data_IF_824440060496
#
_entry.id   IF_824440060496
#
_cell.length_a   1.000
_cell.length_b   1.000
_cell.length_c   1.000
_cell.angle_alpha   90.00
_cell.angle_beta   90.00
_cell.angle_gamma   90.00
#
_symmetry.space_group_name_H-M   'P 1'
#
loop_
_entity.id
_entity.type
_entity.pdbx_description
1 polymer ?
#
# COMPACT_ATOMS: atom_id res chain seq x y z
N UNK A 1 -10.35 4.54 15.70
CA UNK A 1 -11.89 4.94 14.66
C UNK A 1 -12.70 5.73 14.77
N UNK A 2 -13.40 6.72 14.48
CA UNK A 2 -14.29 7.55 14.73
C UNK A 2 -15.52 7.00 14.63
N UNK A 3 -15.98 5.76 14.12
CA UNK A 3 -17.63 5.32 13.99
C UNK A 3 -18.53 5.32 14.80
N UNK A 4 -18.25 4.73 16.12
CA UNK A 4 -18.94 4.99 17.27
C UNK A 4 -19.36 6.42 17.34
N UNK A 5 -18.46 7.30 17.44
CA UNK A 5 -18.83 8.52 17.88
C UNK A 5 -19.84 9.09 16.35
N UNK A 6 -19.46 9.25 15.77
CA UNK A 6 -20.42 9.77 14.36
C UNK A 6 -21.97 8.78 14.57
N UNK A 7 -21.82 7.84 14.62
CA UNK A 7 -22.92 7.04 14.71
C UNK A 7 -23.95 7.19 15.85
N UNK A 8 -23.13 7.69 17.60
CA UNK A 8 -24.04 8.36 18.27
C UNK A 8 -24.71 9.94 18.07
N UNK A 9 -23.69 10.78 17.15
CA UNK A 9 -23.55 12.11 16.84
C UNK A 9 -25.07 11.89 15.92
N UNK A 10 -25.46 10.76 15.15
CA UNK A 10 -26.31 10.92 13.95
C UNK A 10 -26.93 10.64 14.68
N UNK A 11 -27.90 10.01 16.11
CA UNK A 11 -28.64 9.77 16.57
C UNK A 11 -29.22 10.89 17.33
N UNK A 12 -28.14 11.80 17.66
CA UNK A 12 -28.54 12.95 18.53
C UNK A 12 -28.57 14.22 18.19
N UNK A 13 -28.29 14.22 16.91
CA UNK A 13 -28.24 15.34 15.91
C UNK A 13 -29.39 15.62 14.75
N UNK A 14 -30.32 13.92 14.19
CA UNK A 14 -31.03 14.46 13.43
C UNK A 14 -30.22 14.73 11.84
N UNK A 15 -28.96 14.70 11.67
CA UNK A 15 -28.67 15.50 10.65
C UNK A 15 -27.95 14.15 10.04
N UNK A 16 -28.14 13.40 8.72
CA UNK A 16 -27.98 12.03 8.04
C UNK A 16 -26.74 12.25 7.48
N UNK A 17 -26.04 11.27 7.55
CA UNK A 17 -24.79 11.61 7.09
C UNK A 17 -24.47 11.92 6.02
N UNK A 18 -23.49 12.65 5.45
CA UNK A 18 -23.14 13.23 4.46
C UNK A 18 -22.34 12.32 3.06
N UNK A 19 -21.94 11.23 4.15
CA UNK A 19 -20.62 10.22 3.64
C UNK A 19 -21.52 9.07 4.25
N UNK A 20 -21.93 8.27 2.66
CA UNK A 20 -22.23 6.70 3.40
C UNK A 20 -21.57 6.16 4.11
N UNK A 21 -22.18 5.85 5.69
CA UNK A 21 -21.16 5.14 6.38
C UNK A 21 -20.60 4.06 5.84
N UNK A 22 -21.09 2.93 5.32
CA UNK A 22 -20.59 2.00 4.75
C UNK A 22 -19.35 2.26 3.89
N UNK A 23 -19.32 3.04 3.12
CA UNK A 23 -17.77 3.74 2.51
C UNK A 23 -17.06 4.08 3.28
N UNK A 24 -17.31 4.54 4.55
CA UNK A 24 -16.28 4.51 5.98
C UNK A 24 -15.66 3.13 6.04
N UNK A 25 -16.22 2.39 6.73
CA UNK A 25 -15.88 0.86 6.37
C UNK A 25 -14.78 0.55 5.66
N UNK A 26 -15.60 0.93 4.16
CA UNK A 26 -14.39 0.24 3.27
C UNK A 26 -13.08 0.68 3.01
N UNK A 27 -13.19 1.89 3.78
CA UNK A 27 -11.53 2.83 3.60
C UNK A 27 -10.79 2.66 4.89
N UNK A 28 -11.81 2.24 6.13
CA UNK A 28 -11.11 1.72 7.21
C UNK A 28 -10.62 -0.06 6.79
N UNK A 29 -11.03 -0.79 6.15
CA UNK A 29 -10.73 -1.89 5.73
C UNK A 29 -9.43 -1.94 4.98
N UNK A 30 -9.64 -1.21 4.00
CA UNK A 30 -8.03 -0.98 3.34
C UNK A 30 -7.05 -0.17 3.55
N UNK A 31 -6.96 0.81 4.53
CA UNK A 31 -6.04 1.10 5.54
C UNK A 31 -5.19 -0.16 6.44
N UNK A 32 -6.54 -0.73 6.55
CA UNK A 32 -6.09 -1.51 8.30
C UNK A 32 -5.59 -2.84 7.41
N UNK A 33 -5.57 -3.35 5.85
CA UNK A 33 -5.00 -3.88 5.38
C UNK A 33 -3.70 -3.63 5.04
N UNK A 34 -3.49 -2.15 4.42
CA UNK A 34 -2.04 -1.48 4.15
C UNK A 34 -1.02 -1.44 5.35
N UNK A 35 -1.69 -0.94 6.51
CA UNK A 35 -1.19 -0.97 7.66
C UNK A 35 -0.46 -2.19 8.78
N UNK A 36 -1.30 -3.42 8.53
CA UNK A 36 -0.74 -4.40 8.34
C UNK A 36 -0.07 -5.33 7.56
N UNK A 37 0.22 -4.61 6.93
CA UNK A 37 1.37 -5.57 5.88
C UNK A 37 0.61 -6.42 4.70
N UNK A 38 -0.70 -6.45 5.09
CA UNK A 38 -1.37 -7.35 3.80
C UNK A 38 -1.82 -6.74 2.56
N UNK A 39 -0.66 -5.97 1.42
CA UNK A 39 -0.99 -5.13 0.93
C UNK A 39 -1.91 -5.89 -0.70
N UNK A 40 -1.78 -7.23 -0.89
CA UNK A 40 -2.04 -7.83 -1.83
C UNK A 40 -4.03 -7.53 -1.37
N UNK A 41 -4.54 -8.40 0.01
CA UNK A 41 -5.59 -8.10 0.12
C UNK A 41 -6.01 -6.54 -0.13
N UNK A 42 -5.07 -5.43 0.48
CA UNK A 42 -5.41 -4.12 0.26
C UNK A 42 -5.91 -3.63 -1.04
N UNK A 43 -5.47 -4.11 -2.10
CA UNK A 43 -5.04 -4.20 -3.71
C UNK A 43 -6.84 -5.24 -4.28
N UNK A 44 -6.58 -5.96 -4.11
CA UNK A 44 -8.30 -6.58 -3.93
C UNK A 44 -9.66 -6.17 -3.55
N UNK A 45 -9.32 -5.54 -2.41
CA UNK A 45 -10.19 -4.78 -1.69
C UNK A 45 -10.63 -3.34 -2.72
N UNK A 46 -9.38 -2.62 -2.89
CA UNK A 46 -9.40 -1.49 -4.08
C UNK A 46 -10.23 -1.85 -5.23
N UNK A 47 -9.53 -2.77 -5.95
CA UNK A 47 -10.21 -3.28 -7.61
C UNK A 47 -11.58 -3.56 -7.15
N UNK A 48 -11.99 -4.25 -6.11
CA UNK A 48 -13.20 -4.60 -5.84
C UNK A 48 -14.82 -3.30 -5.52
N UNK A 49 -14.29 -2.32 -5.10
CA UNK A 49 -14.89 -1.43 -4.23
C UNK A 49 -14.88 -0.50 -5.42
N UNK A 50 -13.97 0.43 -6.19
CA UNK A 50 -13.22 1.24 -6.49
C UNK A 50 -12.05 0.67 -8.00
N UNK A 51 -13.04 -0.24 -9.12
CA UNK A 51 -12.76 -1.10 -10.21
C UNK A 51 -11.53 -0.59 -11.17
N UNK A 52 -11.58 0.87 -11.48
CA UNK A 52 -11.21 1.72 -12.18
C UNK A 52 -9.82 2.34 -11.59
N UNK A 53 -10.02 2.83 -10.49
CA UNK A 53 -9.07 3.52 -9.49
C UNK A 53 -8.02 3.42 -9.59
N UNK A 54 -6.90 2.25 -9.58
CA UNK A 54 -5.84 1.95 -10.18
C UNK A 54 -5.29 2.22 -11.37
N UNK A 55 -6.70 1.80 -12.13
CA UNK A 55 -5.76 1.76 -14.03
C UNK A 55 -6.26 3.55 -14.07
N UNK A 56 -6.61 4.09 -13.53
CA UNK A 56 -6.42 5.70 -13.56
C UNK A 56 -5.78 6.45 -12.99
N UNK A 57 -4.84 5.93 -11.78
CA UNK A 57 -4.11 6.07 -11.16
C UNK A 57 -2.73 4.95 -11.11
N UNK A 58 -2.34 5.29 -11.98
CA UNK A 58 -0.83 4.37 -12.10
C UNK A 58 0.48 4.72 -10.89
N UNK A 59 0.11 6.26 -10.13
CA UNK A 59 0.99 6.45 -9.17
C UNK A 59 0.34 5.64 -7.78
N UNK A 60 -0.81 5.47 -7.78
CA UNK A 60 -1.11 4.14 -6.67
C UNK A 60 -0.90 3.25 -6.66
N UNK A 61 -1.33 2.43 -8.21
CA UNK A 61 -0.76 1.46 -8.55
C UNK A 61 0.31 0.87 -8.13
N UNK A 62 1.61 1.65 -8.59
CA UNK A 62 3.02 1.60 -8.57
C UNK A 62 3.46 1.36 -7.04
N UNK A 63 2.68 2.70 -6.14
CA UNK A 63 2.87 2.35 -4.50
C UNK A 63 2.90 1.25 -3.86
N UNK A 64 1.52 0.45 -4.20
CA UNK A 64 0.86 -0.49 -3.76
C UNK A 64 1.73 -2.01 -4.37
N UNK A 65 2.42 -1.87 -5.53
CA UNK A 65 3.36 -2.80 -5.47
C UNK A 65 4.38 -2.87 -4.95
N UNK A 66 4.75 -1.64 -5.35
CA UNK A 66 6.40 -0.87 -4.65
C UNK A 66 6.05 -1.51 -2.87
N UNK A 67 5.01 -1.59 -2.08
CA UNK A 67 4.63 -1.92 -0.64
C UNK A 67 4.22 -3.25 -0.77
N UNK A 68 3.90 -3.80 -1.65
CA UNK A 68 4.17 -5.37 -1.59
C UNK A 68 5.94 -6.20 -1.70
N UNK A 69 6.90 -4.99 -2.64
CA UNK A 69 7.87 -5.99 -2.80
C UNK A 69 8.46 -5.95 -1.79
N UNK A 70 8.60 -4.64 -0.57
CA UNK A 70 8.90 -4.54 0.52
C UNK A 70 8.71 -5.25 1.50
N UNK A 71 7.50 -5.90 1.48
CA UNK A 71 6.77 -6.83 2.66
C UNK A 71 7.47 -8.66 2.08
N UNK A 72 7.73 -8.97 0.79
CA UNK A 72 8.25 -9.73 0.56
C UNK A 72 9.82 -10.17 1.27
N UNK A 73 10.50 -8.85 0.82
CA UNK A 73 11.79 -8.30 1.28
C UNK A 73 11.78 -8.60 2.69
N UNK A 74 11.08 -7.98 3.26
CA UNK A 74 11.08 -7.67 4.84
C UNK A 74 10.83 -9.17 5.73
N UNK A 75 9.79 -10.04 5.01
CA UNK A 75 9.65 -11.22 5.36
C UNK A 75 10.08 -12.85 4.94
N UNK A 76 11.62 -12.27 4.23
CA UNK A 76 12.66 -12.76 3.86
C UNK A 76 12.33 -13.94 2.17
N UNK A 77 11.27 -12.65 1.78
CA UNK A 77 10.84 -14.29 0.79
C UNK A 77 11.96 -13.52 -0.55
N UNK A 78 13.19 -13.75 -1.28
CA UNK A 78 14.19 -13.10 -1.59
C UNK A 78 13.74 -13.63 -3.04
N UNK A 79 13.56 -14.58 -3.54
CA UNK A 79 13.04 -15.66 -4.65
C UNK A 79 11.48 -14.91 -5.68
N UNK A 80 10.64 -14.59 -4.05
CA UNK A 80 9.07 -14.11 -4.99
C UNK A 80 9.93 -12.64 -5.03
N UNK A 81 10.47 -12.35 -4.39
CA UNK A 81 10.88 -10.49 -4.68
C UNK A 81 11.13 -10.20 -5.58
N UNK A 82 12.03 -10.97 -6.19
CA UNK A 82 12.45 -10.81 -7.09
C UNK A 82 11.79 -11.01 -8.79
N UNK A 83 10.84 -12.09 -8.66
CA UNK A 83 10.06 -12.73 -9.60
C UNK A 83 9.09 -11.85 -9.35
N UNK A 84 8.51 -11.15 -8.65
CA UNK A 84 8.03 -10.10 -8.75
C UNK A 84 7.68 -8.66 -9.46
N UNK A 85 9.21 -8.08 -8.80
CA UNK A 85 9.75 -7.33 -9.05
C UNK A 85 10.21 -7.43 -11.29
N UNK A 86 10.76 -8.38 -11.48
CA UNK A 86 10.77 -8.55 -12.94
C UNK A 86 9.50 -8.57 -13.40
N UNK A 87 8.36 -9.66 -12.81
CA UNK A 87 7.25 -9.45 -13.57
C UNK A 87 5.88 -8.29 -13.97
N UNK A 88 6.25 -7.43 -12.79
CA UNK A 88 5.21 -6.26 -12.20
C UNK A 88 5.66 -5.23 -12.49
N UNK A 89 7.20 -4.24 -12.23
CA UNK A 89 8.14 -3.51 -11.95
C UNK A 89 8.85 -3.15 -13.24
N UNK A 90 8.97 -4.16 -14.02
CA UNK A 90 10.02 -3.70 -15.51
C UNK A 90 9.49 -2.96 -15.90
N UNK A 91 8.58 -2.64 -16.58
CA UNK A 91 7.82 -1.36 -17.42
C UNK A 91 8.22 -0.07 -16.52
N UNK A 92 7.88 0.06 -15.03
CA UNK A 92 6.84 0.79 -14.41
C UNK A 92 7.98 2.02 -13.86
N UNK A 93 9.49 1.67 -14.18
CA UNK A 93 10.75 3.01 -13.78
C UNK A 93 10.87 3.78 -15.26
N UNK A 94 10.33 2.74 -16.08
CA UNK A 94 9.92 3.57 -18.20
C UNK A 94 9.78 5.48 -18.33
N UNK A 95 8.97 5.47 -17.42
CA UNK A 95 8.39 6.26 -17.67
C UNK A 95 8.31 7.68 -16.99
N UNK A 96 8.88 7.40 -15.45
CA UNK A 96 9.04 8.03 -14.79
C UNK A 96 10.14 8.40 -13.55
N UNK A 97 10.53 9.56 -13.33
CA UNK A 97 12.46 9.70 -12.88
C UNK A 97 12.25 9.13 -11.58
N UNK A 98 11.05 9.64 -10.70
CA UNK A 98 10.68 9.43 -9.34
C UNK A 98 10.48 8.31 -8.95
N UNK A 99 9.56 7.24 -10.19
CA UNK A 99 9.17 6.12 -9.84
C UNK A 99 10.21 4.97 -9.99
N UNK A 100 11.27 5.64 -11.15
CA UNK A 100 12.56 4.82 -11.34
C UNK A 100 13.28 4.74 -9.92
N UNK A 101 13.66 6.22 -9.01
CA UNK A 101 14.34 6.24 -8.16
C UNK A 101 14.15 5.59 -7.00
N UNK A 102 12.47 5.12 -6.53
CA UNK A 102 11.87 4.66 -5.52
C UNK A 102 12.06 3.23 -6.17
N UNK A 103 11.91 2.71 -6.96
CA UNK A 103 11.92 1.34 -7.37
C UNK A 103 13.84 0.86 -7.06
N UNK A 104 14.47 1.69 -7.64
CA UNK A 104 16.11 1.02 -7.87
C UNK A 104 16.53 1.34 -6.05
N UNK A 105 15.76 2.17 -5.28
CA UNK A 105 15.97 2.11 -3.88
C UNK A 105 15.28 1.22 -3.17
N UNK A 106 14.34 0.55 -3.43
CA UNK A 106 13.51 -0.58 -2.90
C UNK A 106 14.38 -2.47 -3.53
N UNK A 107 14.78 -2.14 -4.38
CA UNK A 107 15.23 -3.19 -4.76
C UNK A 107 16.88 -3.25 -4.26
N UNK A 108 17.73 -2.38 -4.28
CA UNK A 108 18.73 -2.20 -3.60
C UNK A 108 18.39 -2.66 -2.09
N UNK A 109 17.70 -2.98 -1.58
CA UNK A 109 17.20 -3.97 -0.54
C UNK A 109 17.89 -5.29 -0.61
N UNK A 110 17.30 -5.72 -1.53
CA UNK A 110 17.86 -7.09 -1.93
C UNK A 110 19.55 -7.86 -2.26
N UNK A 111 20.25 -6.65 -2.17
CA UNK A 111 21.69 -6.63 -2.19
C UNK A 111 22.38 -6.65 -1.57
N UNK A 112 22.10 -6.50 0.12
CA UNK A 112 22.47 -6.80 1.28
C UNK A 112 21.81 -8.18 2.07
N UNK A 113 22.30 -8.56 2.42
CA UNK A 113 22.47 -10.03 3.22
C UNK A 113 21.43 -9.83 4.62
N UNK A 114 21.66 -8.88 5.25
CA UNK A 114 20.60 -7.95 6.23
C UNK A 114 19.86 -6.46 5.72
N UNK A 115 18.72 -6.47 5.21
CA UNK A 115 18.39 -5.63 4.70
C UNK A 115 18.19 -4.21 5.71
N UNK A 116 17.73 -4.81 7.03
CA UNK A 116 17.60 -3.90 8.10
C UNK A 116 18.83 -3.33 8.39
N UNK A 117 20.24 -3.54 8.17
CA UNK A 117 21.40 -2.92 8.04
C UNK A 117 21.97 -2.37 7.17
N UNK A 118 21.23 -1.86 5.83
CA UNK A 118 21.13 -1.38 4.63
C UNK A 118 21.13 0.21 4.90
N UNK A 119 21.95 1.35 4.06
CA UNK A 119 21.44 2.26 4.17
C UNK A 119 20.13 2.78 3.68
N UNK A 120 18.95 1.84 3.18
CA UNK A 120 17.83 1.69 3.11
C UNK A 120 17.01 1.79 3.75
N UNK A 121 17.37 0.29 4.76
CA UNK A 121 16.77 0.13 6.15
C UNK A 121 15.35 1.00 6.68
N UNK A 122 15.05 2.28 6.36
CA UNK A 122 13.46 3.47 6.52
C UNK A 122 12.60 2.58 5.80
N UNK A 123 12.69 2.18 4.86
CA UNK A 123 12.09 1.70 3.88
C UNK A 123 11.20 0.19 4.35
N UNK A 124 12.18 -0.28 5.37
CA UNK A 124 11.54 -1.57 6.25
C UNK A 124 10.99 -1.15 7.68
N UNK A 125 10.84 -0.14 7.92
CA UNK A 125 10.07 0.67 9.13
C UNK A 125 8.59 0.58 8.70
N UNK A 126 7.73 0.24 9.50
CA UNK A 126 6.44 0.08 9.88
C UNK A 126 6.47 1.21 9.42
N UNK A 127 6.63 2.48 10.03
CA UNK A 127 6.27 3.94 9.24
C UNK A 127 5.64 4.73 7.87
N UNK A 128 7.01 3.36 6.95
CA UNK A 128 6.87 3.56 5.84
C UNK A 128 5.22 2.97 4.99
N UNK A 129 4.32 2.40 5.57
CA UNK A 129 3.32 1.92 5.29
C UNK A 129 2.15 3.25 5.82
N UNK A 130 2.47 4.27 6.53
CA UNK A 130 1.68 5.30 6.86
C UNK A 130 2.47 6.40 5.89
N UNK A 131 2.75 6.44 4.99
CA UNK A 131 3.05 7.74 3.96
C UNK A 131 2.41 7.75 2.88
#
# INVERSE_FOLDING_TARGET
GFKEAAEKFQQESGVGPTVELNSMDDRIRIRDAVQNGRIQEATDLVNQLHPELLDNDRYLYFHLQQLHLIELIRTGRIEEALQFAQDQLSEAGESDDNILSELERTLALLAFEEPHKSPFSDLLHPSHRQK
#
